data_IF_384746764561
#
_entry.id   IF_384746764561
#
_cell.length_a   1.000
_cell.length_b   1.000
_cell.length_c   1.000
_cell.angle_alpha   90.00
_cell.angle_beta   90.00
_cell.angle_gamma   90.00
#
_symmetry.space_group_name_H-M   'P 1'
#
loop_
_entity.id
_entity.type
_entity.pdbx_description
1 polymer ?
#
# COMPACT_ATOMS: atom_id res chain seq x y z
N UNK A 1 21.01 -7.10 9.36
CA UNK A 1 21.13 -7.90 10.21
C UNK A 1 19.70 -8.50 10.83
N UNK A 2 19.49 -9.75 11.46
CA UNK A 2 18.79 -9.95 11.92
C UNK A 2 18.34 -11.54 13.04
N UNK A 3 16.83 -11.25 13.87
CA UNK A 3 16.78 -12.37 14.84
C UNK A 3 15.01 -13.53 14.38
N UNK A 4 15.04 -13.88 13.88
CA UNK A 4 13.50 -14.32 13.58
C UNK A 4 13.29 -15.52 14.44
N UNK A 5 12.35 -15.76 15.20
CA UNK A 5 11.76 -17.24 15.72
C UNK A 5 10.32 -17.37 15.66
N UNK A 6 10.23 -18.44 15.97
CA UNK A 6 8.76 -19.14 15.63
C UNK A 6 8.38 -20.09 16.41
N UNK A 7 7.72 -19.97 17.18
CA UNK A 7 6.79 -20.94 17.91
C UNK A 7 5.31 -21.32 17.43
N UNK A 8 5.69 -22.87 17.42
CA UNK A 8 3.89 -23.44 16.63
C UNK A 8 3.47 -24.79 18.46
N UNK A 9 2.16 -24.61 18.36
CA UNK A 9 1.41 -25.57 19.17
C UNK A 9 0.69 -26.17 18.74
N UNK A 10 0.06 -27.64 18.75
CA UNK A 10 -1.09 -27.78 18.08
C UNK A 10 -1.59 -28.85 19.24
N UNK A 11 -3.05 -28.85 19.23
CA UNK A 11 -3.33 -30.03 21.00
C UNK A 11 -4.43 -30.39 19.44
N UNK A 12 -4.27 -32.21 20.19
CA UNK A 12 -5.10 -32.84 19.42
C UNK A 12 -5.70 -32.38 17.97
N UNK A 13 -4.80 -32.17 17.09
CA UNK A 13 -5.21 -31.53 15.47
C UNK A 13 -6.53 -31.07 15.62
N UNK A 14 -6.93 -30.23 16.50
CA UNK A 14 -8.22 -29.16 16.78
C UNK A 14 -7.72 -27.62 16.83
N UNK A 15 -7.40 -27.64 17.32
CA UNK A 15 -6.44 -26.18 18.13
C UNK A 15 -5.19 -26.29 17.57
N UNK A 16 -4.78 -25.08 17.03
CA UNK A 16 -3.52 -24.98 16.40
C UNK A 16 -3.51 -23.20 16.63
N UNK A 17 -2.04 -22.93 17.36
CA UNK A 17 -1.36 -22.15 17.76
C UNK A 17 -0.03 -21.37 17.02
N UNK A 18 0.54 -20.57 16.64
CA UNK A 18 1.63 -20.18 16.18
C UNK A 18 1.67 -18.55 16.84
N UNK A 19 2.62 -18.56 17.30
CA UNK A 19 3.79 -17.05 17.57
C UNK A 19 4.90 -17.41 16.47
N UNK A 20 5.16 -16.04 15.53
CA UNK A 20 6.55 -15.64 15.11
C UNK A 20 7.11 -14.07 15.64
N UNK A 21 8.06 -14.01 15.86
CA UNK A 21 8.39 -12.50 15.83
C UNK A 21 9.93 -12.16 14.88
N UNK A 22 10.11 -11.48 14.38
CA UNK A 22 11.07 -11.09 13.64
C UNK A 22 11.59 -9.18 14.26
N UNK A 23 13.34 -9.81 14.81
CA UNK A 23 13.73 -8.59 15.48
C UNK A 23 15.01 -8.47 14.19
N UNK A 24 14.88 -7.06 13.39
CA UNK A 24 15.65 -6.70 12.03
C UNK A 24 15.96 -5.37 12.42
N UNK A 25 17.27 -5.29 12.10
CA UNK A 25 17.94 -4.51 11.84
C UNK A 25 18.57 -3.79 10.22
N UNK A 26 18.16 -2.44 10.15
CA UNK A 26 18.39 -2.00 9.42
C UNK A 26 19.60 -0.63 8.87
N UNK A 27 20.68 -0.61 8.10
CA UNK A 27 21.31 0.31 8.03
C UNK A 27 20.88 1.78 7.36
N UNK A 28 20.10 1.53 6.54
CA UNK A 28 19.33 2.82 6.35
C UNK A 28 18.90 3.52 7.55
N UNK A 29 18.78 3.19 8.82
CA UNK A 29 17.90 4.51 9.03
C UNK A 29 19.35 4.61 10.30
N UNK A 30 18.91 6.14 11.49
CA UNK A 30 20.30 6.52 12.16
C UNK A 30 20.59 5.68 12.96
N UNK A 31 22.03 5.75 13.62
CA UNK A 31 21.80 5.09 14.83
C UNK A 31 20.83 5.25 16.38
N UNK A 32 20.07 4.70 16.50
CA UNK A 32 18.82 4.40 17.44
C UNK A 32 17.72 3.71 17.00
N UNK A 33 17.66 4.25 15.61
CA UNK A 33 16.45 3.80 15.09
C UNK A 33 16.04 2.65 13.98
N UNK A 34 17.66 2.24 14.27
CA UNK A 34 18.00 1.23 13.19
C UNK A 34 17.21 -0.70 13.06
N UNK A 35 16.58 -0.63 14.01
CA UNK A 35 16.19 -1.91 14.79
C UNK A 35 14.45 -1.50 14.67
N UNK A 36 13.85 -2.78 14.06
CA UNK A 36 12.29 -2.58 14.36
C UNK A 36 11.56 -4.24 14.89
N UNK A 37 10.61 -4.15 15.66
CA UNK A 37 10.81 -5.35 16.17
C UNK A 37 8.74 -6.06 15.90
N UNK A 38 8.89 -7.25 15.28
CA UNK A 38 7.86 -7.57 14.36
C UNK A 38 6.93 -9.29 14.83
N UNK A 39 6.36 -8.42 15.93
CA UNK A 39 5.46 -10.00 15.64
C UNK A 39 4.56 -10.42 15.33
N UNK A 40 4.08 -10.90 15.45
CA UNK A 40 3.00 -12.29 14.70
C UNK A 40 1.96 -13.25 15.52
N UNK A 41 0.74 -13.60 15.56
CA UNK A 41 0.74 -14.86 16.47
C UNK A 41 -1.13 -14.78 15.46
N UNK A 42 -0.63 -16.21 15.17
CA UNK A 42 -2.17 -17.05 14.81
C UNK A 42 -2.58 -18.20 15.38
N UNK A 43 -4.51 -18.09 15.53
CA UNK A 43 -5.14 -19.17 15.81
C UNK A 43 -5.90 -19.78 15.00
N UNK A 44 -5.97 -21.12 14.90
CA UNK A 44 -7.24 -21.75 13.62
C UNK A 44 -7.40 -22.84 14.75
N UNK A 45 -9.04 -23.31 14.06
CA UNK A 45 -9.85 -24.15 15.09
C UNK A 45 -10.22 -24.90 13.44
N UNK A 46 -9.97 -26.66 13.77
CA UNK A 46 -10.31 -27.01 13.20
C UNK A 46 -11.10 -28.24 13.49
N UNK A 47 -12.81 -27.24 13.34
CA UNK A 47 -14.28 -27.96 13.92
C UNK A 47 -14.34 -29.10 13.43
N UNK A 48 -13.92 -29.62 12.48
CA UNK A 48 -14.25 -30.99 11.68
C UNK A 48 -13.17 -32.39 12.26
N UNK A 49 -12.58 -31.88 13.38
CA UNK A 49 -12.10 -32.94 14.23
C UNK A 49 -12.60 -32.85 15.72
N UNK A 50 -13.51 -32.32 15.65
CA UNK A 50 -14.31 -31.72 17.18
C UNK A 50 -15.45 -33.42 16.62
N UNK A 51 -15.49 -34.12 18.29
CA UNK A 51 -16.42 -35.34 18.32
C UNK A 51 -18.25 -34.90 17.68
N UNK A 52 -18.29 -34.07 17.87
CA UNK A 52 -19.82 -34.02 17.50
C UNK A 52 -20.00 -33.79 15.96
N UNK A 53 -18.39 -33.61 15.19
CA UNK A 53 -18.68 -33.33 13.84
C UNK A 53 -18.82 -34.81 13.10
N UNK A 54 -18.87 -35.97 13.60
CA UNK A 54 -18.91 -37.25 12.91
C UNK A 54 -20.20 -37.61 12.09
N UNK A 55 -21.39 -36.93 12.80
CA UNK A 55 -22.49 -37.59 11.62
C UNK A 55 -22.48 -36.49 10.48
N UNK A 56 -22.16 -35.37 10.40
CA UNK A 56 -22.14 -34.95 8.95
C UNK A 56 -20.54 -34.51 8.22
N UNK A 57 -19.49 -35.29 8.75
CA UNK A 57 -18.33 -35.48 8.09
C UNK A 57 -18.37 -35.76 6.93
N UNK A 58 -19.36 -37.18 5.83
CA UNK A 58 -19.41 -37.67 5.17
C UNK A 58 -20.16 -36.39 4.12
N UNK A 59 -20.26 -35.31 4.44
CA UNK A 59 -20.52 -33.75 3.69
C UNK A 59 -19.76 -33.29 3.50
N UNK A 60 -19.45 -32.70 4.93
CA UNK A 60 -18.34 -31.39 5.01
C UNK A 60 -17.36 -32.53 5.57
N UNK A 61 -16.66 -32.08 4.81
CA UNK A 61 -15.18 -33.36 4.60
C UNK A 61 -14.14 -32.90 5.96
N UNK A 62 -14.60 -31.19 5.88
CA UNK A 62 -13.35 -30.25 6.44
C UNK A 62 -14.11 -28.82 6.87
N UNK A 63 -13.45 -28.48 7.92
CA UNK A 63 -14.22 -27.26 8.32
C UNK A 63 -12.76 -26.76 9.38
N UNK A 64 -12.22 -25.94 8.91
CA UNK A 64 -11.35 -25.19 9.77
C UNK A 64 -11.18 -23.48 9.55
N UNK A 65 -11.44 -22.83 10.77
CA UNK A 65 -11.50 -21.53 10.92
C UNK A 65 -9.54 -20.90 11.09
N UNK A 66 -9.41 -19.90 10.67
CA UNK A 66 -8.27 -19.30 11.20
C UNK A 66 -8.34 -17.99 11.22
N UNK A 67 -7.20 -17.59 12.05
CA UNK A 67 -6.98 -16.07 12.29
C UNK A 67 -5.11 -15.62 12.65
N UNK A 68 -5.27 -14.79 12.17
CA UNK A 68 -3.98 -14.26 12.13
C UNK A 68 -3.55 -12.72 12.28
N UNK A 69 -2.78 -12.35 12.92
CA UNK A 69 -2.75 -10.84 13.20
C UNK A 69 -1.19 -10.28 13.80
N UNK A 70 -0.81 -9.91 12.71
CA UNK A 70 0.63 -9.19 12.84
C UNK A 70 1.03 -7.82 12.41
N UNK A 71 3.20 -7.41 12.71
CA UNK A 71 3.49 -6.80 12.07
C UNK A 71 4.48 -7.08 11.17
N UNK A 72 4.55 -6.12 9.90
CA UNK A 72 5.19 -5.97 9.36
C UNK A 72 6.04 -4.74 8.99
N UNK A 73 7.27 -5.40 8.80
CA UNK A 73 8.47 -3.84 8.53
C UNK A 73 9.00 -3.36 7.19
N UNK A 74 8.95 -2.62 6.86
CA UNK A 74 9.61 -2.37 5.64
C UNK A 74 10.88 -1.07 5.69
N UNK A 75 11.75 -1.11 5.08
CA UNK A 75 13.06 -0.79 5.14
C UNK A 75 13.51 -0.12 3.53
N UNK A 76 12.97 -0.38 2.70
CA UNK A 76 12.54 0.10 1.43
C UNK A 76 12.05 1.24 0.82
N UNK A 77 12.74 2.31 1.45
CA UNK A 77 12.23 3.70 1.54
C UNK A 77 12.66 4.62 -0.17
N UNK A 78 12.85 3.73 -1.32
CA UNK A 78 12.95 4.09 -2.17
C UNK A 78 14.82 5.32 -2.44
N UNK A 79 14.99 5.50 -1.58
CA UNK A 79 16.56 5.99 -1.17
C UNK A 79 17.17 5.61 0.23
N UNK A 80 18.79 5.68 -0.07
CA UNK A 80 19.72 4.70 1.18
C UNK A 80 20.31 6.26 1.42
N UNK A 81 20.23 5.56 3.24
CA UNK A 81 20.71 6.70 4.08
C UNK A 81 20.06 7.85 4.17
N UNK A 82 18.44 7.66 4.12
CA UNK A 82 17.69 8.78 4.39
C UNK A 82 17.74 9.72 4.97
N UNK A 83 18.63 9.31 6.53
CA UNK A 83 18.75 10.32 7.28
C UNK A 83 20.09 11.34 7.31
N UNK A 84 21.06 11.02 5.92
CA UNK A 84 22.42 11.45 5.60
C UNK A 84 21.49 12.82 4.59
N UNK A 85 22.07 14.03 4.74
CA UNK A 85 22.37 15.05 3.81
C UNK A 85 23.24 14.55 2.81
N UNK A 86 22.65 15.32 1.31
CA UNK A 86 23.53 14.98 0.46
C UNK A 86 24.20 15.94 -0.30
N UNK A 87 25.32 16.56 -0.23
CA UNK A 87 25.65 17.63 -0.93
C UNK A 87 26.23 17.32 -2.50
N UNK A 88 26.45 18.54 -3.17
CA UNK A 88 26.82 18.26 -4.19
C UNK A 88 27.98 19.36 -4.62
N UNK A 89 28.96 18.60 -5.15
CA UNK A 89 30.12 19.74 -5.45
C UNK A 89 30.20 20.45 -6.44
N UNK A 90 30.80 21.46 -7.05
CA UNK A 90 30.77 22.34 -8.44
C UNK A 90 29.49 22.87 -9.19
N UNK A 91 28.37 22.89 -8.32
CA UNK A 91 26.98 23.25 -8.74
C UNK A 91 26.69 24.74 -9.45
N UNK A 92 26.16 25.22 -9.89
CA UNK A 92 25.64 26.58 -10.17
C UNK A 92 25.81 27.39 -9.13
N UNK A 93 25.14 27.24 -7.56
CA UNK A 93 24.54 28.03 -6.41
C UNK A 93 25.78 28.53 -5.80
N UNK A 94 27.15 28.58 -6.49
CA UNK A 94 28.34 29.45 -6.43
C UNK A 94 28.52 31.03 -5.31
N UNK A 95 29.25 31.37 -5.15
CA UNK A 95 28.95 32.59 -4.38
C UNK A 95 28.80 33.78 -5.69
N UNK A 96 28.26 34.62 -5.13
CA UNK A 96 28.15 35.96 -5.67
C UNK A 96 28.39 37.56 -4.77
N UNK A 97 29.51 38.06 -5.81
CA UNK A 97 30.15 39.24 -4.96
C UNK A 97 29.96 39.93 -6.44
N UNK A 98 28.81 41.41 -6.28
CA UNK A 98 28.29 42.09 -6.91
C UNK A 98 27.73 41.96 -7.86
N UNK A 99 26.28 41.05 -7.76
CA UNK A 99 25.62 40.48 -8.36
C UNK A 99 26.29 39.38 -9.59
N UNK A 100 27.67 39.22 -9.61
CA UNK A 100 28.20 38.55 -10.54
C UNK A 100 28.72 37.07 -9.63
N UNK A 101 28.10 36.10 -10.46
CA UNK A 101 28.85 34.99 -10.03
C UNK A 101 30.66 34.54 -10.47
N UNK A 102 30.25 34.50 -9.16
CA UNK A 102 32.37 34.01 -8.89
C UNK A 102 32.60 32.93 -8.95
N UNK A 103 31.88 31.66 -9.31
CA UNK A 103 32.43 30.27 -9.26
C UNK A 103 31.06 29.03 -8.65
N UNK A 104 31.50 28.14 -8.66
CA UNK A 104 30.88 27.19 -8.52
C UNK A 104 30.93 26.43 -6.72
N UNK A 105 29.72 26.33 -6.59
CA UNK A 105 30.26 26.12 -4.73
C UNK A 105 29.34 24.37 -3.96
N UNK A 106 29.76 24.20 -3.28
CA UNK A 106 28.55 23.15 -2.78
C UNK A 106 26.65 23.56 -2.28
N UNK A 107 26.30 22.71 -2.69
CA UNK A 107 24.81 22.83 -2.66
C UNK A 107 24.09 21.96 -2.35
N UNK A 108 23.43 21.94 -1.45
CA UNK A 108 22.43 20.30 -0.57
C UNK A 108 21.52 20.14 -1.49
N UNK A 109 21.70 18.96 -1.84
CA UNK A 109 20.69 18.00 -3.08
C UNK A 109 19.74 17.52 -2.21
N UNK A 110 19.68 17.45 -0.87
CA UNK A 110 18.80 16.11 -0.47
C UNK A 110 19.21 16.64 1.13
N UNK A 111 18.01 17.02 1.65
CA UNK A 111 18.01 17.21 3.27
C UNK A 111 17.71 15.69 3.94
N UNK A 112 18.96 15.15 4.70
CA UNK A 112 18.05 14.21 5.55
C UNK A 112 17.76 14.28 6.82
N UNK A 113 16.97 13.42 6.56
CA UNK A 113 15.76 13.28 8.07
C UNK A 113 16.42 11.69 9.15
N UNK A 114 17.28 12.51 10.15
CA UNK A 114 17.68 11.81 11.26
C UNK A 114 16.48 10.92 12.10
N UNK A 115 15.40 11.41 12.13
CA UNK A 115 14.19 10.85 12.62
C UNK A 115 13.49 9.43 11.58
N UNK A 116 13.79 9.60 9.99
CA UNK A 116 13.57 8.54 9.58
C UNK A 116 13.39 6.91 10.10
N UNK A 117 12.43 5.98 10.31
CA UNK A 117 12.11 4.59 10.09
C UNK A 117 11.48 4.24 9.71
N UNK A 118 11.13 2.79 10.10
CA UNK A 118 10.36 1.67 9.40
C UNK A 118 9.26 1.93 8.68
N UNK A 119 8.48 1.67 8.04
CA UNK A 119 7.34 1.77 7.73
C UNK A 119 6.42 0.62 8.43
N UNK A 120 5.46 0.98 8.66
CA UNK A 120 5.01 -1.00 9.69
C UNK A 120 3.51 -0.80 8.85
N UNK A 121 3.03 -1.90 8.67
CA UNK A 121 2.16 -3.20 8.41
C UNK A 121 1.43 -3.29 9.35
N UNK A 122 0.70 -3.27 10.00
CA UNK A 122 -0.64 -3.78 10.83
C UNK A 122 -1.35 -4.76 9.82
N UNK A 123 -1.29 -6.63 9.93
CA UNK A 123 -2.28 -7.27 9.38
C UNK A 123 -3.27 -7.76 9.62
N UNK A 124 -4.42 -8.35 9.62
CA UNK A 124 -5.30 -9.06 9.98
C UNK A 124 -5.93 -9.97 8.94
N UNK A 125 -5.69 -11.72 9.66
CA UNK A 125 -6.46 -12.51 8.31
C UNK A 125 -6.98 -12.76 9.17
N UNK A 126 -8.85 -13.57 8.23
CA UNK A 126 -9.31 -14.38 8.93
C UNK A 126 -9.71 -15.35 7.67
N UNK A 127 -9.39 -16.77 8.32
CA UNK A 127 -9.76 -17.14 6.61
C UNK A 127 -10.35 -19.04 7.15
N UNK A 128 -11.69 -19.21 6.41
CA UNK A 128 -12.13 -20.13 6.16
C UNK A 128 -11.64 -21.18 5.33
N UNK A 129 -11.54 -22.39 5.88
CA UNK A 129 -11.45 -23.78 4.53
C UNK A 129 -11.99 -24.59 4.77
N UNK A 130 -12.83 -25.26 3.92
CA UNK A 130 -14.24 -26.06 3.92
C UNK A 130 -14.20 -27.29 2.76
N UNK A 131 -14.13 -28.01 3.06
CA UNK A 131 -14.20 -29.43 2.55
C UNK A 131 -15.27 -30.15 2.35
N UNK A 132 -15.62 -30.27 0.78
CA UNK A 132 -16.99 -30.82 1.00
C UNK A 132 -17.04 -32.09 0.23
N UNK A 133 -18.05 -33.62 0.80
CA UNK A 133 -17.94 -34.72 -0.54
C UNK A 133 -16.28 -35.05 -0.73
N UNK A 134 -15.51 -34.73 0.03
CA UNK A 134 -13.94 -35.06 -0.53
C UNK A 134 -13.80 -34.78 -1.96
N UNK A 135 -14.27 -34.20 -2.53
CA UNK A 135 -14.10 -33.32 -3.66
C UNK A 135 -13.84 -32.17 -4.35
N UNK A 136 -14.68 -31.34 -3.48
CA UNK A 136 -14.77 -29.84 -3.50
C UNK A 136 -13.57 -29.30 -2.20
N UNK A 137 -12.85 -28.65 -2.40
CA UNK A 137 -12.09 -27.84 -1.28
C UNK A 137 -12.53 -26.05 -1.66
N UNK A 138 -12.75 -25.26 -0.32
CA UNK A 138 -13.27 -23.95 -0.92
C UNK A 138 -12.16 -23.38 0.34
N UNK A 139 -11.29 -22.48 0.01
CA UNK A 139 -10.56 -21.33 1.15
C UNK A 139 -11.09 -20.27 0.89
N UNK A 140 -11.77 -19.09 1.83
CA UNK A 140 -12.07 -17.66 1.87
C UNK A 140 -11.24 -17.54 3.09
N UNK A 141 -10.70 -15.93 2.61
CA UNK A 141 -9.50 -15.05 3.30
C UNK A 141 -10.40 -13.82 3.61
N UNK A 142 -10.53 -13.03 4.44
CA UNK A 142 -10.94 -11.61 4.58
C UNK A 142 -9.90 -11.06 5.07
N UNK A 143 -8.85 -9.93 4.52
CA UNK A 143 -7.63 -9.29 5.21
C UNK A 143 -8.07 -7.87 4.78
N UNK A 144 -6.88 -7.34 6.18
CA UNK A 144 -6.68 -5.89 5.89
C UNK A 144 -5.60 -5.76 6.56
N UNK A 145 -5.05 -4.64 5.98
CA UNK A 145 -3.98 -4.02 6.52
C UNK A 145 -3.58 -2.57 6.63
N UNK A 146 -3.19 -2.12 7.75
CA UNK A 146 -3.24 -0.54 7.60
C UNK A 146 -1.54 -0.42 7.78
N UNK A 147 -1.10 0.18 6.81
CA UNK A 147 0.26 0.55 6.65
C UNK A 147 0.90 2.19 6.92
N UNK A 148 1.53 2.78 8.17
CA UNK A 148 1.92 3.62 8.72
C UNK A 148 3.25 4.18 8.65
N UNK A 149 3.47 5.48 8.51
CA UNK A 149 4.72 5.69 8.60
C UNK A 149 4.83 5.31 7.10
N UNK A 150 4.73 5.80 6.38
CA UNK A 150 5.18 5.66 4.47
C UNK A 150 6.21 6.67 4.48
N UNK A 151 7.41 6.47 3.98
CA UNK A 151 8.23 7.53 3.55
C UNK A 151 8.01 8.10 1.99
N UNK A 152 7.76 9.52 2.63
CA UNK A 152 7.34 10.41 1.14
C UNK A 152 7.72 11.58 1.61
N UNK A 153 7.78 12.03 0.40
CA UNK A 153 8.34 13.71 0.40
C UNK A 153 7.47 14.78 1.24
N UNK A 154 7.76 15.50 1.60
CA UNK A 154 7.03 16.93 2.16
C UNK A 154 6.32 17.94 1.15
N UNK A 155 5.26 17.85 1.02
CA UNK A 155 5.12 19.09 -0.07
C UNK A 155 3.80 20.13 1.11
N UNK A 156 3.78 20.22 1.73
CA UNK A 156 3.08 21.06 3.08
C UNK A 156 3.93 22.09 3.12
N UNK A 157 5.14 22.42 2.72
CA UNK A 157 6.22 23.44 3.41
C UNK A 157 6.27 24.68 2.27
N UNK A 158 6.01 25.69 2.76
CA UNK A 158 5.94 27.34 1.93
C UNK A 158 7.15 26.84 1.34
N UNK A 159 6.93 27.62 0.36
CA UNK A 159 8.00 27.75 -1.03
C UNK A 159 9.08 28.82 -0.19
N UNK A 160 8.52 29.96 0.65
CA UNK A 160 9.18 30.77 1.78
C UNK A 160 10.49 30.10 2.80
N UNK A 161 10.33 28.59 2.55
CA UNK A 161 10.88 27.85 3.64
C UNK A 161 12.39 27.78 2.75
N UNK A 162 12.76 28.26 1.17
CA UNK A 162 13.66 27.93 0.34
C UNK A 162 14.28 26.54 0.11
N UNK A 163 13.37 25.85 0.37
CA UNK A 163 13.31 24.32 0.08
C UNK A 163 12.87 23.74 -0.80
N UNK A 164 12.38 24.39 -2.03
CA UNK A 164 11.67 23.83 -3.11
C UNK A 164 13.35 23.33 -4.11
N UNK A 165 12.59 22.00 -4.47
CA UNK A 165 13.76 21.14 -5.30
C UNK A 165 14.16 20.14 -4.31
N UNK A 166 14.41 20.80 -3.01
CA UNK A 166 14.93 20.12 -2.06
C UNK A 166 14.25 19.85 -0.96
N UNK A 167 13.03 19.24 -1.12
CA UNK A 167 12.00 19.09 -0.20
C UNK A 167 12.59 17.42 1.03
N UNK A 168 12.68 18.23 2.04
CA UNK A 168 13.43 16.56 2.98
C UNK A 168 11.49 15.78 2.96
N UNK A 169 11.95 14.27 2.98
CA UNK A 169 11.26 13.02 3.70
C UNK A 169 10.94 12.93 4.76
N UNK A 170 9.60 12.49 4.92
CA UNK A 170 9.24 11.87 6.48
C UNK A 170 8.54 10.43 5.95
N UNK A 171 7.81 9.95 7.41
CA UNK A 171 7.07 9.16 7.51
C UNK A 171 6.02 9.77 8.08
N UNK A 172 5.05 9.95 6.88
CA UNK A 172 4.18 10.64 7.49
C UNK A 172 2.95 10.13 6.53
N UNK A 173 2.96 9.37 5.81
CA UNK A 173 1.52 8.77 4.83
C UNK A 173 1.12 7.59 5.63
N UNK A 174 -0.40 7.11 5.61
CA UNK A 174 -0.76 6.07 5.65
C UNK A 174 -2.01 5.52 4.58
N UNK A 175 -1.53 4.14 4.32
CA UNK A 175 -2.92 3.98 3.05
C UNK A 175 -3.52 2.10 4.47
N UNK A 176 -4.63 2.53 4.11
CA UNK A 176 -5.53 0.95 4.44
C UNK A 176 -5.98 0.45 3.24
N UNK A 177 -5.99 -0.88 3.28
CA UNK A 177 -6.57 -1.67 2.94
C UNK A 177 -7.44 -3.21 3.19
N UNK A 178 -8.05 -3.32 2.16
CA UNK A 178 -8.89 -5.03 2.59
C UNK A 178 -9.24 -5.52 1.85
N UNK A 179 -9.74 -6.81 1.82
CA UNK A 179 -10.03 -7.62 0.79
C UNK A 179 -10.65 -8.75 1.26
N UNK A 180 -11.29 -9.56 0.12
CA UNK A 180 -11.41 -11.20 0.09
C UNK A 180 -10.44 -11.72 -1.31
N UNK A 181 -10.03 -12.68 -0.72
CA UNK A 181 -9.37 -13.93 -1.38
C UNK A 181 -10.46 -15.00 -1.24
N UNK A 182 -10.74 -16.21 -2.38
CA UNK A 182 -11.51 -17.12 -2.49
C UNK A 182 -10.98 -17.87 -3.61
N UNK A 183 -10.56 -19.21 -3.43
CA UNK A 183 -9.81 -20.43 -3.76
C UNK A 183 -11.46 -21.84 -4.17
N UNK A 184 -11.51 -22.40 -4.90
CA UNK A 184 -12.05 -23.50 -4.80
C UNK A 184 -11.64 -24.22 -5.76
N UNK A 185 -11.48 -25.63 -5.26
CA UNK A 185 -10.88 -26.59 -6.21
C UNK A 185 -11.40 -28.04 -6.11
N UNK A 186 -12.12 -28.32 -7.05
CA UNK A 186 -12.73 -29.44 -7.60
C UNK A 186 -11.87 -30.33 -8.01
N UNK A 187 -11.52 -31.35 -7.29
CA UNK A 187 -11.03 -33.11 -7.53
C UNK A 187 -12.01 -34.17 -7.63
N UNK A 188 -12.57 -34.94 -8.78
CA UNK A 188 -12.73 -35.67 -8.79
C UNK A 188 -12.44 -37.00 -9.46
N UNK A 189 -11.82 -37.88 -9.12
CA UNK A 189 -11.66 -39.36 -9.58
C UNK A 189 -13.23 -40.01 -9.90
N UNK A 190 -13.25 -40.09 -11.35
CA UNK A 190 -14.83 -41.22 -11.57
C UNK A 190 -14.58 -42.30 -11.56
N UNK A 191 -13.47 -43.27 -12.09
CA UNK A 191 -13.12 -44.21 -12.44
C UNK A 191 -11.69 -44.01 -12.69
N UNK A 192 -11.09 -46.01 -12.98
CA UNK A 192 -9.72 -45.75 -13.35
C UNK A 192 -8.67 -44.92 -14.27
N UNK A 193 -10.07 -44.26 -15.29
CA UNK A 193 -9.15 -44.24 -16.72
C UNK A 193 -9.41 -42.34 -16.54
N UNK A 194 -10.71 -42.13 -15.85
CA UNK A 194 -11.06 -40.72 -16.11
C UNK A 194 -10.85 -40.10 -14.70
N UNK A 195 -10.37 -38.81 -15.00
CA UNK A 195 -10.47 -37.87 -13.33
C UNK A 195 -10.83 -36.40 -13.61
N UNK A 196 -11.19 -35.73 -12.74
CA UNK A 196 -11.41 -34.02 -13.62
C UNK A 196 -10.82 -33.30 -11.99
N UNK A 197 -9.77 -32.36 -12.58
CA UNK A 197 -9.57 -31.48 -11.82
C UNK A 197 -9.80 -29.73 -12.40
N UNK A 198 -10.77 -29.15 -11.31
CA UNK A 198 -10.98 -27.58 -11.69
C UNK A 198 -10.50 -26.71 -10.73
N UNK A 199 -9.93 -25.52 -11.05
CA UNK A 199 -9.31 -24.61 -9.96
C UNK A 199 -10.30 -22.98 -10.45
N UNK A 200 -10.89 -22.81 -9.51
CA UNK A 200 -11.51 -21.41 -9.42
C UNK A 200 -10.63 -20.10 -8.64
N UNK A 201 -10.31 -18.98 -8.77
CA UNK A 201 -9.50 -18.31 -8.03
C UNK A 201 -10.22 -16.87 -8.24
N UNK A 202 -10.77 -15.66 -7.19
CA UNK A 202 -11.11 -14.88 -7.09
C UNK A 202 -10.49 -14.12 -5.78
N UNK A 203 -10.24 -12.35 -6.50
CA UNK A 203 -9.90 -11.60 -5.46
C UNK A 203 -10.34 -10.28 -5.70
N UNK A 204 -10.59 -9.74 -4.45
CA UNK A 204 -11.39 -8.66 -4.45
C UNK A 204 -10.39 -7.69 -3.40
N UNK A 205 -9.89 -6.87 -4.09
CA UNK A 205 -9.01 -5.73 -2.90
C UNK A 205 -9.55 -3.99 -3.10
N UNK A 206 -9.65 -3.52 -1.90
CA UNK A 206 -9.88 -1.76 -2.21
C UNK A 206 -8.60 -0.97 -1.12
N UNK A 207 -8.21 -0.33 -1.87
CA UNK A 207 -6.95 0.81 -0.55
C UNK A 207 -7.54 1.87 -0.84
N UNK A 208 -7.05 2.91 0.60
CA UNK A 208 -7.63 4.28 0.58
C UNK A 208 -6.14 5.13 1.38
N UNK A 209 -5.90 6.24 0.64
CA UNK A 209 -5.37 6.85 1.20
C UNK A 209 -5.75 8.08 2.50
N UNK A 210 -5.10 7.44 3.78
CA UNK A 210 -5.68 8.20 5.10
C UNK A 210 -5.15 9.47 5.51
N UNK A 211 -3.72 8.94 5.49
CA UNK A 211 -2.88 9.84 5.18
C UNK A 211 -1.82 10.59 4.15
N UNK A 212 -2.04 11.44 3.79
CA UNK A 212 -0.72 11.99 2.94
C UNK A 212 -0.33 13.23 3.41
N UNK A 213 0.88 13.87 3.13
CA UNK A 213 1.16 15.59 3.03
C UNK A 213 0.67 15.72 2.08
N UNK A 214 -0.36 16.71 1.91
CA UNK A 214 -0.47 17.40 0.67
C UNK A 214 -0.48 18.89 1.08
N UNK A 215 0.09 20.28 0.19
CA UNK A 215 0.17 21.43 0.27
C UNK A 215 -1.12 21.82 -0.10
N UNK A 216 -1.49 23.45 0.35
CA UNK A 216 -2.27 24.11 -0.30
C UNK A 216 -3.21 23.77 -1.41
N UNK A 217 -4.56 22.88 -1.64
CA UNK A 217 -4.84 22.30 -2.61
C UNK A 217 -5.85 23.80 -3.39
N UNK A 218 -5.74 23.85 -4.55
CA UNK A 218 -6.60 24.80 -5.09
C UNK A 218 -7.97 24.54 -5.06
N UNK A 219 -8.73 23.35 -5.06
CA UNK A 219 -9.62 22.85 -4.80
C UNK A 219 -9.57 21.39 -4.08
N UNK A 220 -10.44 21.38 -3.21
CA UNK A 220 -11.05 19.77 -2.23
C UNK A 220 -10.88 18.55 -3.03
N UNK A 221 -11.60 18.75 -4.88
CA UNK A 221 -11.49 17.69 -5.29
C UNK A 221 -10.00 16.84 -5.62
N UNK A 222 -8.92 17.87 -5.09
CA UNK A 222 -7.56 17.32 -6.09
C UNK A 222 -6.87 16.78 -4.64
N UNK A 223 -7.39 16.82 -3.71
CA UNK A 223 -7.16 15.72 -2.61
C UNK A 223 -7.16 14.32 -3.06
N UNK A 224 -5.41 13.69 -2.73
CA UNK A 224 -5.97 12.06 -2.83
C UNK A 224 -6.08 11.06 -1.51
N UNK A 225 -6.44 12.02 -0.30
CA UNK A 225 -6.97 11.44 0.94
C UNK A 225 -8.42 11.21 0.39
N UNK A 226 -8.43 9.92 1.27
CA UNK A 226 -10.33 9.33 1.13
C UNK A 226 -9.95 8.66 -0.27
N UNK A 227 -9.02 8.56 -1.22
CA UNK A 227 -9.51 7.55 -2.55
C UNK A 227 -8.28 7.01 -2.51
N UNK A 228 -8.45 5.84 -3.27
CA UNK A 228 -7.29 4.43 -4.03
C UNK A 228 -6.10 5.39 -4.02
N UNK A 229 -5.01 4.85 -3.75
CA UNK A 229 -3.89 4.98 -4.04
C UNK A 229 -3.75 5.16 -5.77
N UNK A 230 -3.17 5.91 -6.53
CA UNK A 230 -3.45 5.68 -7.49
C UNK A 230 -4.74 5.94 -8.49
N UNK A 231 -5.51 6.71 -7.49
CA UNK A 231 -6.48 7.03 -8.51
C UNK A 231 -6.64 7.90 -9.12
N UNK A 232 -7.33 8.17 -10.77
CA UNK A 232 -6.71 9.61 -11.53
C UNK A 232 -7.92 10.31 -10.89
N UNK A 233 -7.56 11.64 -10.23
CA UNK A 233 -7.99 12.96 -9.29
C UNK A 233 -7.81 13.36 -10.95
N UNK A 234 -8.85 14.47 -11.11
CA UNK A 234 -8.72 15.88 -12.25
C UNK A 234 -8.90 15.47 -13.59
N UNK A 235 -9.69 14.50 -13.90
CA UNK A 235 -9.63 13.78 -15.20
C UNK A 235 -10.70 15.40 -16.02
N UNK A 236 -10.36 15.71 -17.59
CA UNK A 236 -11.16 16.45 -18.00
C UNK A 236 -11.91 15.48 -18.89
N UNK A 237 -13.37 15.94 -18.91
CA UNK A 237 -14.53 14.87 -19.51
C UNK A 237 -14.32 16.10 -20.57
N UNK A 238 -14.11 15.54 -21.95
CA UNK A 238 -14.90 15.72 -23.16
C UNK A 238 -15.99 15.80 -23.56
N UNK A 239 -17.12 17.29 -23.93
CA UNK A 239 -18.16 17.30 -24.20
C UNK A 239 -18.47 17.34 -25.80
N UNK A 240 -17.59 16.86 -26.58
CA UNK A 240 -17.62 17.53 -27.69
C UNK A 240 -16.28 18.39 -28.30
N UNK A 241 -17.09 19.11 -29.58
CA UNK A 241 -16.37 20.06 -29.93
C UNK A 241 -16.98 20.89 -30.24
N UNK A 242 -16.55 22.56 -30.19
CA UNK A 242 -17.12 23.59 -30.02
C UNK A 242 -17.44 23.56 -31.35
N UNK A 243 -18.65 24.08 -32.30
CA UNK A 243 -19.60 24.52 -33.29
C UNK A 243 -19.79 25.43 -33.84
N UNK A 244 -19.42 26.51 -33.22
CA UNK A 244 -19.68 28.03 -33.89
C UNK A 244 -19.16 28.96 -32.26
N UNK A 245 -18.58 29.84 -33.04
CA UNK A 245 -18.48 31.16 -31.97
C UNK A 245 -19.68 31.53 -30.64
N UNK A 246 -20.88 31.31 -30.87
CA UNK A 246 -21.72 31.88 -30.31
C UNK A 246 -22.14 30.82 -29.11
N UNK A 247 -21.90 29.50 -29.79
CA UNK A 247 -21.35 28.54 -28.20
C UNK A 247 -19.93 28.13 -27.64
N UNK A 248 -18.84 29.23 -28.11
CA UNK A 248 -17.83 29.60 -27.26
C UNK A 248 -18.15 30.72 -26.07
N UNK A 249 -19.04 31.75 -26.84
CA UNK A 249 -19.09 32.75 -26.02
C UNK A 249 -20.29 32.18 -24.52
N UNK A 250 -21.37 31.80 -24.85
CA UNK A 250 -21.97 30.57 -23.86
C UNK A 250 -21.70 30.03 -22.77
N UNK A 251 -20.51 29.40 -23.35
CA UNK A 251 -20.05 28.15 -22.84
C UNK A 251 -19.09 29.08 -21.35
N UNK A 252 -18.72 28.13 -20.32
CA UNK A 252 -17.90 28.55 -19.45
C UNK A 252 -16.46 28.86 -19.80
N UNK A 253 -15.81 30.25 -19.45
CA UNK A 253 -15.16 30.04 -19.75
C UNK A 253 -12.94 28.75 -19.64
N UNK A 254 -12.87 28.59 -20.80
CA UNK A 254 -11.65 27.29 -20.67
C UNK A 254 -10.68 28.38 -20.08
N UNK A 255 -9.98 27.47 -18.52
CA UNK A 255 -8.79 28.31 -18.35
C UNK A 255 -7.41 27.80 -18.91
N UNK A 256 -7.47 26.83 -19.54
CA UNK A 256 -5.98 26.60 -20.04
C UNK A 256 -5.48 26.55 -21.37
N UNK A 257 -5.53 27.65 -21.62
CA UNK A 257 -4.88 28.71 -23.29
C UNK A 257 -6.78 29.04 -23.87
N UNK A 258 -5.71 29.81 -25.82
CA UNK A 258 -6.64 30.05 -25.95
C UNK A 258 -7.31 28.89 -27.04
N UNK A 259 -8.60 29.22 -26.89
CA UNK A 259 -9.93 27.96 -28.10
C UNK A 259 -10.66 28.62 -29.04
N UNK A 260 -10.68 27.92 -30.08
CA UNK A 260 -11.71 28.38 -30.84
C UNK A 260 -12.45 27.05 -31.56
N UNK A 261 -13.16 27.65 -32.48
CA UNK A 261 -14.27 26.72 -33.09
C UNK A 261 -13.51 25.29 -33.45
N UNK A 262 -14.27 24.24 -33.25
CA UNK A 262 -13.44 23.17 -33.54
C UNK A 262 -12.73 22.34 -32.60
N UNK A 263 -12.49 23.18 -30.98
CA UNK A 263 -11.79 22.77 -30.00
C UNK A 263 -12.16 22.03 -29.11
N UNK A 264 -11.87 21.15 -28.30
CA UNK A 264 -12.59 20.48 -27.33
C UNK A 264 -13.49 21.26 -26.33
N UNK A 265 -14.46 21.27 -26.24
CA UNK A 265 -15.50 21.83 -25.06
C UNK A 265 -15.08 20.48 -23.96
N UNK A 266 -14.51 21.16 -22.82
CA UNK A 266 -14.59 20.24 -21.50
C UNK A 266 -15.97 20.65 -20.30
N UNK A 267 -16.17 20.09 -19.72
CA UNK A 267 -17.16 19.81 -18.76
C UNK A 267 -16.54 20.19 -17.49
N UNK A 268 -16.76 21.15 -16.89
CA UNK A 268 -16.58 21.35 -15.26
C UNK A 268 -16.62 20.30 -14.48
#
# INVERSE_FOLDING_TARGET
>A
QGLAGRVTYGFDKRYLFEANFGYNGSENFAPGKRWGFFPSAAAGWVISNESFWDGIRKTVSNLKIRVSYGLAGNDALGERFPYRSIVAMGEESGFYYNWNSQGKGPKITTYGNPNATWEEAKKLDVGLELGLFNALNIEAAYFTEDRTGIFMRRTSLPSSTGLLGVTPYGNIGRVKSHGVDLSAVYNKQFNKDWSLSLRGTFTFSRNEVVEKDEGDLMYDYMSVVGHPVNAITGVLVADGLFTSQEEIDNSPKQQFGNYTVGDIKYRD
#
